data_IF_651742495644
#
_entry.id   IF_651742495644
#
_cell.length_a   1.000
_cell.length_b   1.000
_cell.length_c   1.000
_cell.angle_alpha   90.00
_cell.angle_beta   90.00
_cell.angle_gamma   90.00
#
_symmetry.space_group_name_H-M   'P 1'
#
loop_
_entity.id
_entity.type
_entity.pdbx_description
1 polymer ?
#
# COMPACT_ATOMS: atom_id res chain seq x y z
N UNK A 1 27.91 15.01 19.38
CA UNK A 1 27.51 15.16 18.21
C UNK A 1 27.45 13.65 17.09
N UNK A 2 26.90 13.03 17.35
CA UNK A 2 26.60 11.86 16.46
C UNK A 2 26.21 12.07 14.96
N UNK A 3 27.72 11.61 14.00
CA UNK A 3 27.44 11.54 12.48
C UNK A 3 26.96 10.34 12.11
N UNK A 4 25.89 10.15 11.90
CA UNK A 4 25.31 8.71 11.19
C UNK A 4 25.87 8.65 9.37
N UNK A 5 26.94 7.92 9.40
CA UNK A 5 27.67 7.33 8.29
C UNK A 5 26.44 6.48 7.29
N UNK A 6 25.60 7.08 6.74
CA UNK A 6 24.96 5.84 5.89
C UNK A 6 25.36 5.07 4.85
N UNK A 7 25.77 3.93 4.74
CA UNK A 7 26.13 3.01 3.83
C UNK A 7 24.76 2.88 3.05
N UNK A 8 24.61 3.65 1.90
CA UNK A 8 24.03 3.38 0.90
C UNK A 8 24.79 2.11 -0.08
N UNK A 9 24.16 0.55 0.27
CA UNK A 9 24.65 -0.60 -0.65
C UNK A 9 23.77 -0.54 -1.35
N UNK A 10 24.07 0.03 -2.94
CA UNK A 10 23.86 -0.53 -4.38
C UNK A 10 23.88 -1.61 -4.32
N UNK A 11 22.81 -2.56 -3.99
CA UNK A 11 22.03 -3.33 -4.50
C UNK A 11 22.67 -4.28 -6.15
N UNK A 12 23.38 -4.48 -6.50
CA UNK A 12 23.82 -5.07 -7.68
C UNK A 12 22.43 -5.88 -8.21
N UNK A 13 21.40 -5.48 -9.35
CA UNK A 13 20.82 -6.40 -10.40
C UNK A 13 21.71 -7.05 -11.18
N UNK A 14 21.50 -8.38 -10.91
CA UNK A 14 22.51 -9.27 -11.74
C UNK A 14 21.45 -9.39 -13.17
N UNK A 15 21.16 -8.80 -13.98
CA UNK A 15 20.55 -9.59 -14.89
C UNK A 15 21.44 -10.73 -15.55
N UNK A 16 20.86 -11.55 -15.32
CA UNK A 16 21.55 -12.96 -15.75
C UNK A 16 20.36 -13.00 -17.51
N UNK A 17 21.34 -12.74 -18.91
CA UNK A 17 21.28 -12.36 -19.97
C UNK A 17 21.78 -14.21 -20.54
N UNK A 18 21.08 -14.65 -21.15
CA UNK A 18 21.74 -15.72 -21.85
C UNK A 18 20.27 -15.66 -23.31
N UNK A 19 20.14 -15.30 -24.52
CA UNK A 19 19.61 -16.44 -25.39
C UNK A 19 19.41 -17.43 -25.93
N UNK A 20 18.39 -17.77 -25.43
CA UNK A 20 18.13 -19.21 -26.27
C UNK A 20 17.01 -18.91 -27.26
N UNK A 21 17.09 -19.70 -28.47
CA UNK A 21 15.87 -19.16 -30.12
C UNK A 21 14.44 -19.62 -29.47
N UNK A 22 14.12 -19.47 -30.63
CA UNK A 22 12.65 -19.38 -30.91
C UNK A 22 12.46 -20.66 -31.61
N UNK A 23 12.00 -21.21 -30.92
CA UNK A 23 10.56 -22.68 -31.44
C UNK A 23 9.78 -22.31 -32.62
N UNK A 24 9.25 -22.28 -33.64
CA UNK A 24 7.93 -21.56 -34.00
C UNK A 24 7.17 -22.36 -34.52
N UNK A 25 5.98 -22.85 -33.48
CA UNK A 25 4.81 -23.67 -33.48
C UNK A 25 3.99 -23.33 -34.40
N UNK A 26 3.47 -23.54 -35.36
CA UNK A 26 2.43 -22.54 -36.15
C UNK A 26 1.12 -23.07 -35.30
N UNK A 27 0.88 -21.90 -34.37
CA UNK A 27 -0.46 -22.17 -33.94
C UNK A 27 -0.70 -20.32 -33.38
N UNK A 28 -1.69 -19.14 -34.44
CA UNK A 28 -2.21 -18.32 -33.94
C UNK A 28 -2.15 -18.05 -32.67
N UNK A 29 -1.57 -18.34 -31.57
CA UNK A 29 -1.50 -17.86 -30.28
C UNK A 29 -0.20 -16.97 -29.45
N UNK A 30 -0.77 -15.33 -29.74
CA UNK A 30 0.34 -14.54 -29.62
C UNK A 30 0.70 -15.33 -27.89
N UNK A 31 2.18 -15.29 -27.67
CA UNK A 31 2.83 -15.71 -26.77
C UNK A 31 2.47 -14.79 -25.29
N UNK A 32 1.36 -15.01 -24.74
CA UNK A 32 1.02 -14.58 -24.12
C UNK A 32 1.74 -13.81 -22.90
N UNK A 33 2.74 -12.73 -22.53
CA UNK A 33 4.16 -12.68 -22.22
C UNK A 33 3.59 -13.15 -21.02
N UNK A 34 4.96 -14.36 -20.35
CA UNK A 34 4.81 -14.62 -18.76
C UNK A 34 5.61 -13.67 -18.04
N UNK A 35 5.26 -14.01 -16.80
CA UNK A 35 5.89 -13.11 -15.85
C UNK A 35 6.04 -11.64 -15.92
N UNK A 36 6.50 -10.78 -15.58
CA UNK A 36 6.25 -9.13 -15.20
C UNK A 36 6.62 -8.67 -16.81
N UNK A 37 5.30 -7.73 -16.52
CA UNK A 37 5.24 -7.37 -17.56
C UNK A 37 5.31 -5.83 -17.42
N UNK A 38 5.92 -4.61 -18.10
CA UNK A 38 5.92 -3.28 -17.82
C UNK A 38 4.92 -2.60 -19.02
N UNK A 39 4.02 -2.11 -19.07
CA UNK A 39 3.18 -1.07 -19.73
C UNK A 39 3.33 0.05 -19.43
N UNK A 40 3.72 1.39 -20.10
CA UNK A 40 3.78 2.67 -19.69
C UNK A 40 4.43 2.86 -18.12
N UNK A 41 3.99 3.53 -17.60
CA UNK A 41 4.27 3.45 -15.89
C UNK A 41 4.56 2.36 -15.11
N UNK A 42 3.32 1.23 -15.52
CA UNK A 42 2.72 0.41 -14.77
C UNK A 42 3.24 -1.11 -14.91
N UNK A 43 3.40 -1.50 -13.42
CA UNK A 43 3.69 -3.25 -13.85
C UNK A 43 2.84 -4.22 -13.40
N UNK A 44 2.75 -4.90 -14.58
CA UNK A 44 1.66 -6.09 -14.44
C UNK A 44 2.20 -7.60 -14.40
N UNK A 45 1.51 -8.74 -13.98
CA UNK A 45 2.13 -10.24 -13.79
C UNK A 45 1.07 -10.84 -14.67
N UNK A 46 1.65 -11.62 -15.53
CA UNK A 46 0.93 -12.67 -16.25
C UNK A 46 1.13 -14.26 -15.32
N UNK A 47 0.71 -15.24 -15.36
CA UNK A 47 0.60 -16.42 -14.84
C UNK A 47 1.37 -17.30 -16.28
N UNK A 48 1.57 -18.81 -15.69
CA UNK A 48 2.38 -19.24 -16.67
C UNK A 48 0.73 -20.01 -18.18
N UNK A 49 -0.51 -19.54 -17.76
CA UNK A 49 -1.36 -19.70 -18.84
C UNK A 49 -1.61 -18.15 -19.95
N UNK A 50 -0.74 -17.06 -19.19
CA UNK A 50 -1.02 -15.95 -20.20
C UNK A 50 -2.06 -14.87 -19.49
N UNK A 51 -2.42 -15.50 -18.14
CA UNK A 51 -3.75 -14.77 -17.36
C UNK A 51 -3.23 -13.80 -16.31
N UNK A 52 -3.62 -12.87 -16.96
CA UNK A 52 -3.62 -11.35 -15.80
C UNK A 52 -3.41 -11.77 -14.63
N UNK A 53 -2.25 -11.29 -13.55
CA UNK A 53 -2.86 -11.69 -12.03
C UNK A 53 -3.33 -10.12 -11.62
N UNK A 54 -5.00 -10.63 -10.49
CA UNK A 54 -4.74 -9.02 -9.90
C UNK A 54 -5.55 -9.61 -8.76
N UNK A 55 -5.33 -8.46 -7.86
CA UNK A 55 -6.36 -8.66 -6.39
C UNK A 55 -5.16 -10.02 -5.73
N UNK A 56 -4.24 -10.36 -5.89
CA UNK A 56 -3.45 -11.34 -5.37
C UNK A 56 -1.35 -10.47 -5.26
N UNK A 57 -0.99 -11.90 -4.75
CA UNK A 57 0.56 -11.25 -4.41
C UNK A 57 1.37 -12.12 -5.15
N UNK A 58 2.44 -11.33 -6.19
CA UNK A 58 3.30 -12.17 -6.59
C UNK A 58 4.92 -11.93 -5.79
N UNK A 59 5.34 -12.93 -5.38
CA UNK A 59 6.28 -12.42 -4.40
C UNK A 59 5.87 -11.50 -3.92
N UNK A 60 6.81 -10.70 -3.39
CA UNK A 60 6.82 -9.30 -2.59
C UNK A 60 5.96 -8.29 -2.84
N UNK A 61 5.30 -8.34 -3.99
CA UNK A 61 4.71 -7.31 -4.81
C UNK A 61 3.03 -7.88 -4.87
N UNK A 62 2.25 -6.61 -4.68
CA UNK A 62 0.77 -7.13 -4.58
C UNK A 62 0.37 -6.45 -6.22
N UNK A 63 -0.89 -7.13 -6.95
CA UNK A 63 -1.11 -6.17 -8.14
C UNK A 63 -2.62 -6.51 -7.89
N UNK A 64 -3.21 -5.20 -7.99
CA UNK A 64 -4.26 -4.68 -7.83
C UNK A 64 -5.76 -5.19 -8.20
N UNK A 65 -6.84 -4.55 -8.62
CA UNK A 65 -8.00 -5.07 -9.07
C UNK A 65 -7.66 -4.89 -10.62
N UNK A 66 -7.57 -4.32 -11.17
CA UNK A 66 -6.72 -3.88 -12.52
C UNK A 66 -5.67 -4.42 -13.34
N UNK A 67 -4.53 -5.32 -12.27
CA UNK A 67 -3.73 -5.86 -12.79
C UNK A 67 -2.34 -5.53 -12.38
N UNK A 68 -2.27 -3.89 -11.93
CA UNK A 68 -1.05 -2.90 -12.17
C UNK A 68 -0.64 -3.40 -10.84
N UNK A 69 0.70 -3.38 -10.81
CA UNK A 69 1.08 -3.30 -9.30
C UNK A 69 1.40 -2.04 -8.13
N UNK A 70 0.68 -2.41 -7.38
CA UNK A 70 0.85 -0.94 -6.35
C UNK A 70 1.82 -0.43 -5.68
N UNK A 71 1.84 0.81 -5.33
CA UNK A 71 2.95 1.18 -4.56
C UNK A 71 2.04 2.24 -3.65
N UNK A 72 3.61 2.70 -2.63
CA UNK A 72 2.94 2.92 -1.75
C UNK A 72 1.22 3.43 -0.82
N UNK A 73 0.73 1.97 -0.80
CA UNK A 73 -0.68 1.64 -0.50
C UNK A 73 -0.38 0.37 0.42
N UNK A 74 -1.70 0.66 1.01
CA UNK A 74 -2.28 -0.52 2.08
C UNK A 74 -3.29 -1.32 0.99
N UNK A 75 -2.83 -2.23 1.24
CA UNK A 75 -3.39 -3.35 0.25
C UNK A 75 -3.61 -4.43 0.77
N UNK A 76 -4.45 -5.57 0.30
CA UNK A 76 -5.60 -6.41 0.85
C UNK A 76 -6.34 -6.11 1.56
N UNK A 77 -6.99 -5.44 1.52
CA UNK A 77 -8.27 -5.58 2.52
C UNK A 77 -7.38 -4.62 4.01
N UNK A 78 -6.02 -3.57 3.12
CA UNK A 78 -5.33 -2.92 4.63
C UNK A 78 -4.50 -3.76 5.59
N UNK A 79 -4.25 -4.69 4.97
CA UNK A 79 -3.40 -5.59 5.78
C UNK A 79 -1.86 -5.33 6.02
N UNK A 80 -1.67 -4.93 4.56
CA UNK A 80 -0.26 -5.07 4.22
C UNK A 80 -0.07 -3.80 3.41
N UNK A 81 1.14 -2.67 3.71
CA UNK A 81 1.59 -1.63 3.69
C UNK A 81 2.69 -2.32 2.45
N UNK A 82 2.67 -1.57 1.19
CA UNK A 82 3.88 -2.02 -0.12
C UNK A 82 4.29 -0.44 -0.05
N UNK A 83 5.57 -0.32 -0.43
CA UNK A 83 6.45 1.23 -0.32
C UNK A 83 5.86 1.46 -1.35
N UNK A 84 7.53 2.51 -2.29
CA UNK A 84 7.31 3.21 -3.12
C UNK A 84 8.07 2.70 -4.49
N UNK A 85 8.49 1.14 -3.87
CA UNK A 85 8.95 0.45 -5.29
C UNK A 85 8.07 -0.77 -5.30
N UNK A 86 6.92 -0.99 -4.53
CA UNK A 86 6.03 -1.53 -4.66
C UNK A 86 6.06 -3.00 -4.09
N UNK A 87 7.57 -2.85 -2.79
CA UNK A 87 7.89 -4.11 -2.52
C UNK A 87 6.85 -4.18 -1.40
N UNK A 88 6.05 -4.77 -0.61
CA UNK A 88 5.76 -5.48 0.75
C UNK A 88 6.93 -5.14 2.14
N UNK A 89 6.25 -4.10 2.55
CA UNK A 89 6.69 -3.44 4.13
C UNK A 89 6.32 -4.16 5.06
N UNK A 90 6.88 -4.89 5.53
CA UNK A 90 7.29 -6.22 7.06
C UNK A 90 6.68 -5.28 8.24
N UNK A 91 6.24 -5.21 8.52
CA UNK A 91 6.12 -4.89 10.14
C UNK A 91 5.22 -2.99 10.34
N UNK A 92 4.64 -2.92 8.86
CA UNK A 92 4.07 -1.54 8.66
C UNK A 92 2.90 -1.30 9.38
N UNK A 93 3.15 -0.65 10.37
CA UNK A 93 1.47 -0.23 11.21
C UNK A 93 0.90 1.13 10.37
N UNK A 94 -0.51 0.56 10.16
CA UNK A 94 -1.11 1.30 9.39
C UNK A 94 -1.49 2.51 10.86
N UNK A 95 -1.55 3.54 10.90
CA UNK A 95 -1.91 4.40 11.61
C UNK A 95 -3.21 4.24 12.06
N UNK A 96 -3.49 3.82 13.32
CA UNK A 96 -4.98 3.41 13.98
C UNK A 96 -5.23 4.60 14.08
N UNK A 97 -6.03 4.77 13.35
CA UNK A 97 -7.51 6.31 13.75
C UNK A 97 -7.67 5.94 15.53
N UNK A 98 -6.84 6.61 16.05
CA UNK A 98 -7.35 6.53 17.93
C UNK A 98 -8.43 7.32 17.56
N UNK A 99 -9.79 6.70 18.04
CA UNK A 99 -10.85 7.82 17.97
C UNK A 99 -11.09 8.51 19.17
N UNK A 100 -10.12 9.87 19.86
CA UNK A 100 -10.75 10.27 20.66
C UNK A 100 -12.15 10.19 21.22
N UNK A 101 -12.06 9.92 22.95
CA UNK A 101 -13.00 9.31 23.46
C UNK A 101 -13.12 10.72 24.77
N UNK A 102 -14.56 11.01 25.10
CA UNK A 102 -14.44 11.76 26.56
C UNK A 102 -14.06 13.37 26.25
N UNK A 103 -13.70 13.57 27.72
CA UNK A 103 -13.10 14.86 27.48
C UNK A 103 -11.74 15.05 27.15
N UNK A 104 -11.48 15.90 26.29
CA UNK A 104 -9.79 16.50 25.85
C UNK A 104 -9.69 17.59 25.93
N UNK A 105 -8.69 17.68 26.55
CA UNK A 105 -8.06 19.20 26.63
C UNK A 105 -7.05 20.00 25.52
N UNK A 106 -7.53 20.90 24.88
CA UNK A 106 -6.75 21.69 23.58
C UNK A 106 -6.64 22.99 24.25
N UNK A 107 -5.60 22.99 25.15
CA UNK A 107 -5.05 24.41 25.50
C UNK A 107 -5.80 24.39 26.88
N UNK A 108 -6.15 25.76 26.53
CA UNK A 108 -7.88 26.17 27.64
C UNK A 108 -8.92 25.70 27.50
N UNK A 109 -9.37 25.17 26.44
CA UNK A 109 -10.36 24.50 26.01
C UNK A 109 -10.36 23.05 26.12
N UNK A 110 -11.83 23.00 26.68
CA UNK A 110 -12.36 21.62 27.05
C UNK A 110 -13.53 21.01 25.96
N UNK A 111 -12.78 19.67 24.48
CA UNK A 111 -13.70 19.11 24.10
C UNK A 111 -14.38 17.61 24.39
N UNK A 112 -15.38 17.41 24.29
CA UNK A 112 -16.05 16.18 24.24
C UNK A 112 -15.88 15.06 23.17
N UNK A 113 -15.03 14.45 22.86
CA UNK A 113 -15.36 13.12 21.51
C UNK A 113 -15.97 12.05 22.11
N UNK A 114 -16.48 12.11 20.51
CA UNK A 114 -17.25 10.51 21.08
C UNK A 114 -17.00 10.34 19.36
N UNK A 115 -16.66 9.07 19.82
CA UNK A 115 -16.22 8.10 18.00
C UNK A 115 -15.59 8.72 17.52
N UNK A 116 -14.30 9.65 17.56
CA UNK A 116 -13.26 10.71 17.11
C UNK A 116 -13.93 12.14 16.74
N UNK A 117 -15.07 12.38 17.03
CA UNK A 117 -16.04 13.79 16.75
C UNK A 117 -16.27 14.32 18.24
N UNK A 118 -15.92 15.94 17.63
CA UNK A 118 -16.26 16.65 18.73
C UNK A 118 -17.70 16.91 19.07
N UNK A 119 -18.35 16.43 20.10
CA UNK A 119 -19.83 16.70 20.28
C UNK A 119 -20.38 18.28 20.51
N UNK A 120 -21.06 18.66 19.80
CA UNK A 120 -21.96 20.13 19.49
C UNK A 120 -23.19 19.90 20.11
N UNK A 121 -23.55 21.39 20.84
CA UNK A 121 -25.06 21.74 20.93
C UNK A 121 -25.44 20.19 21.09
N UNK A 122 -25.13 19.66 22.55
CA UNK A 122 -25.87 18.30 23.17
C UNK A 122 -25.22 18.73 24.84
N UNK A 123 -25.84 18.06 25.87
CA UNK A 123 -25.68 17.97 26.82
C UNK A 123 -24.69 16.57 27.08
N UNK A 124 -23.37 16.69 27.83
CA UNK A 124 -23.03 16.22 28.32
C UNK A 124 -22.74 15.67 30.08
N UNK A 125 -23.63 14.41 30.80
CA UNK A 125 -23.33 14.77 32.08
C UNK A 125 -24.27 16.15 32.52
N UNK A 126 -24.03 16.98 33.36
CA UNK A 126 -24.42 18.70 33.73
C UNK A 126 -23.48 19.06 32.62
N UNK A 127 -22.77 18.86 31.49
CA UNK A 127 -22.28 20.28 30.87
C UNK A 127 -22.80 20.31 29.76
N UNK A 128 -23.19 21.59 29.20
CA UNK A 128 -23.66 22.15 27.55
C UNK A 128 -22.70 21.85 27.08
N UNK A 129 -22.39 21.70 25.53
CA UNK A 129 -21.68 21.84 24.88
C UNK A 129 -21.82 22.87 23.72
N UNK A 130 -21.34 24.01 23.34
CA UNK A 130 -22.13 25.17 22.51
C UNK A 130 -21.85 24.49 21.04
N UNK A 131 -22.11 25.19 20.44
CA UNK A 131 -21.93 25.38 18.95
C UNK A 131 -20.08 25.10 18.30
N UNK A 132 -19.44 25.69 19.10
CA UNK A 132 -18.35 25.35 19.04
C UNK A 132 -17.46 24.00 19.11
N UNK A 133 -18.20 23.25 20.75
CA UNK A 133 -17.87 22.15 21.36
C UNK A 133 -17.07 21.84 22.00
#
# INVERSE_FOLDING_TARGET
MKKNKLKIGLGILTVLTTPIAVDTVVGTKAHAAQGWVQSGSSWYFYNNQGNGVRNAWQGNYWLGADGKMMTDAWVDNGRYYVGSNGAWVKGAQKPTEVKKQGWVQNGSLWNYYYQGNIVRNAWVGNYWLGSDG
#
